data_IF_942701103331
#
_entry.id   IF_942701103331
#
_cell.length_a   1.000
_cell.length_b   1.000
_cell.length_c   1.000
_cell.angle_alpha   90.00
_cell.angle_beta   90.00
_cell.angle_gamma   90.00
#
_symmetry.space_group_name_H-M   'P 1'
#
loop_
_entity.id
_entity.type
_entity.pdbx_description
1 polymer ?
#
# COMPACT_ATOMS: atom_id res chain seq x y z
N UNK A 1 1.56 27.43 -25.48
CA UNK A 1 1.62 26.83 -24.36
C UNK A 1 0.57 26.42 -24.14
N UNK A 2 -0.41 24.92 -24.35
CA UNK A 2 -1.26 24.75 -24.48
C UNK A 2 -1.66 24.58 -22.85
N UNK A 3 -2.40 24.96 -22.16
CA UNK A 3 -2.25 24.65 -20.70
C UNK A 3 -3.53 22.97 -20.36
N UNK A 4 -2.33 21.79 -20.24
CA UNK A 4 -3.38 20.76 -19.86
C UNK A 4 -4.31 21.30 -18.78
N UNK A 5 -5.34 21.74 -18.88
CA UNK A 5 -7.17 21.40 -17.74
C UNK A 5 -6.90 20.27 -17.10
N UNK A 6 -6.18 19.79 -16.27
CA UNK A 6 -6.65 18.96 -15.33
C UNK A 6 -7.62 18.38 -15.08
N UNK A 7 -8.50 16.92 -15.89
CA UNK A 7 -9.88 17.32 -15.33
C UNK A 7 -10.07 17.14 -13.67
N UNK A 8 -10.46 18.01 -13.27
CA UNK A 8 -11.38 18.57 -11.94
C UNK A 8 -12.17 17.04 -11.21
N UNK A 9 -11.86 15.80 -11.07
CA UNK A 9 -12.95 14.63 -10.94
C UNK A 9 -13.13 15.34 -9.36
N UNK A 10 -14.58 14.96 -9.19
CA UNK A 10 -14.84 15.18 -7.80
C UNK A 10 -14.06 13.94 -6.53
N UNK A 11 -14.00 14.33 -5.68
CA UNK A 11 -12.93 13.84 -4.44
C UNK A 11 -13.51 12.68 -4.22
N UNK A 12 -12.35 11.54 -4.09
CA UNK A 12 -12.85 10.42 -3.25
C UNK A 12 -13.79 9.96 -2.34
N UNK A 13 -14.81 8.97 -2.40
CA UNK A 13 -15.72 8.73 -1.61
C UNK A 13 -15.23 8.37 0.20
N UNK A 14 -14.09 7.88 -0.11
CA UNK A 14 -13.27 7.62 1.05
C UNK A 14 -11.42 7.67 0.78
N UNK A 15 -10.73 7.19 1.45
CA UNK A 15 -9.08 7.16 1.24
C UNK A 15 -8.73 5.72 1.44
N UNK A 16 -9.64 5.29 2.28
CA UNK A 16 -9.44 3.79 2.01
C UNK A 16 -9.48 2.86 0.57
N UNK A 17 -9.21 1.68 0.59
CA UNK A 17 -9.76 1.06 -0.34
C UNK A 17 -11.17 -0.01 0.14
N UNK A 18 -11.15 -0.38 1.32
CA UNK A 18 -12.11 -1.46 1.43
C UNK A 18 -12.98 -0.62 2.24
N UNK A 19 -13.14 1.06 2.20
CA UNK A 19 -14.59 1.18 2.71
C UNK A 19 -15.07 1.54 0.91
N UNK A 20 -14.66 1.42 0.15
CA UNK A 20 -15.23 1.35 -1.00
C UNK A 20 -16.18 0.31 -1.66
N UNK A 21 -17.22 0.57 -2.39
CA UNK A 21 -18.25 -0.50 -2.82
C UNK A 21 -17.86 -1.11 -4.20
N UNK A 22 -18.20 -2.19 -4.89
CA UNK A 22 -18.48 -2.47 -5.97
C UNK A 22 -18.97 -1.51 -7.06
N UNK A 23 -19.65 -0.55 -6.44
CA UNK A 23 -20.63 0.24 -7.53
C UNK A 23 -19.85 1.43 -7.39
N UNK A 24 -18.75 2.07 -6.38
CA UNK A 24 -17.76 3.06 -6.43
C UNK A 24 -17.08 2.40 -7.26
N UNK A 25 -16.30 1.93 -7.28
CA UNK A 25 -15.28 1.40 -8.43
C UNK A 25 -15.91 1.05 -10.18
N UNK A 26 -16.90 1.21 -10.10
CA UNK A 26 -17.67 0.80 -11.56
C UNK A 26 -17.52 2.27 -11.64
N UNK A 27 -18.10 2.99 -10.72
CA UNK A 27 -17.92 4.61 -11.11
C UNK A 27 -16.53 5.23 -11.34
N UNK A 28 -15.80 4.71 -10.40
CA UNK A 28 -14.43 5.72 -10.54
C UNK A 28 -13.82 5.08 -12.27
N UNK A 29 -14.21 3.68 -12.88
CA UNK A 29 -13.93 3.44 -14.42
C UNK A 29 -14.51 4.09 -14.72
N UNK A 30 -15.79 4.62 -14.72
CA UNK A 30 -16.91 4.64 -16.10
C UNK A 30 -16.40 6.50 -16.17
N UNK A 31 -16.06 6.80 -15.26
CA UNK A 31 -15.61 8.57 -14.93
C UNK A 31 -14.16 8.88 -15.58
N UNK A 32 -13.18 7.37 -15.49
CA UNK A 32 -11.71 7.46 -16.13
C UNK A 32 -11.15 7.75 -14.83
N UNK A 33 -11.87 7.88 -13.62
CA UNK A 33 -11.05 8.77 -12.65
C UNK A 33 -10.20 7.58 -11.77
N UNK A 34 -10.62 6.19 -11.77
CA UNK A 34 -9.83 5.18 -11.96
C UNK A 34 -8.60 5.34 -12.28
N UNK A 35 -8.39 5.97 -13.29
CA UNK A 35 -6.72 5.59 -13.60
C UNK A 35 -5.85 7.10 -13.25
N UNK A 36 -6.40 7.96 -12.96
CA UNK A 36 -5.38 9.01 -11.98
C UNK A 36 -5.22 8.79 -10.57
N UNK A 37 -6.18 7.49 -10.42
CA UNK A 37 -5.76 7.09 -8.79
C UNK A 37 -4.22 6.81 -8.70
N UNK A 38 -4.01 7.01 -7.58
CA UNK A 38 -2.66 6.21 -6.67
C UNK A 38 -3.35 5.35 -5.74
N UNK A 39 -2.93 4.25 -5.72
CA UNK A 39 -3.37 3.27 -4.94
C UNK A 39 -2.02 2.97 -4.09
N UNK A 40 -1.94 3.02 -2.92
CA UNK A 40 -0.83 2.76 -1.64
C UNK A 40 -1.14 1.34 -1.11
N UNK A 41 0.06 0.60 -1.15
CA UNK A 41 0.09 -0.56 -0.67
C UNK A 41 0.71 -0.80 0.77
N UNK A 42 0.41 -0.06 1.62
CA UNK A 42 1.35 0.09 3.05
C UNK A 42 2.24 -1.85 2.92
N UNK A 43 2.92 -1.52 3.19
CA UNK A 43 4.20 -2.86 3.97
C UNK A 43 5.12 -2.83 5.09
N UNK A 44 5.09 -3.66 6.09
CA UNK A 44 5.53 -3.78 7.27
C UNK A 44 6.54 -5.14 7.87
N UNK A 45 6.84 -5.31 8.72
CA UNK A 45 6.92 -6.47 9.55
C UNK A 45 6.58 -6.32 11.02
N UNK A 46 6.38 -7.77 11.38
CA UNK A 46 5.92 -8.31 12.83
C UNK A 46 7.26 -9.13 12.98
N UNK A 47 7.85 -8.53 13.41
CA UNK A 47 10.01 -9.12 14.32
C UNK A 47 10.24 -8.23 15.49
N UNK A 48 11.30 -9.18 15.74
CA UNK A 48 12.08 -8.86 17.00
C UNK A 48 12.99 -7.23 16.34
N UNK A 49 12.54 -6.29 17.77
CA UNK A 49 13.30 -4.88 18.12
C UNK A 49 13.91 -4.67 19.58
N UNK A 50 14.45 -5.95 19.21
CA UNK A 50 15.24 -5.93 20.77
C UNK A 50 13.89 -6.52 22.29
N UNK A 51 14.91 -6.90 23.35
CA UNK A 51 13.91 -7.27 24.32
C UNK A 51 13.05 -6.30 24.81
N UNK A 52 12.74 -4.96 24.72
CA UNK A 52 11.84 -4.21 25.40
C UNK A 52 11.15 -3.41 24.27
N UNK A 53 11.35 -3.79 23.02
CA UNK A 53 10.28 -3.24 22.20
C UNK A 53 9.09 -4.41 21.85
N UNK A 54 7.83 -3.73 21.40
CA UNK A 54 6.74 -5.06 20.82
C UNK A 54 7.10 -5.29 19.27
N UNK A 55 6.69 -6.30 18.99
CA UNK A 55 7.03 -6.84 17.19
C UNK A 55 6.37 -5.61 16.55
N UNK A 56 5.38 -4.99 16.39
CA UNK A 56 4.14 -4.28 15.83
C UNK A 56 5.66 -2.93 15.54
N UNK A 57 7.25 -2.39 15.93
CA UNK A 57 7.36 -1.34 15.88
C UNK A 57 7.19 -0.98 14.32
N UNK A 58 7.68 -2.05 12.88
CA UNK A 58 7.50 -1.26 11.67
C UNK A 58 6.12 -1.08 11.40
N UNK A 59 5.65 -2.07 11.70
CA UNK A 59 3.94 -1.51 11.91
C UNK A 59 3.35 -0.56 12.42
N UNK A 60 3.18 -0.18 13.88
CA UNK A 60 2.77 0.83 14.18
C UNK A 60 3.47 2.17 13.39
N UNK A 61 4.80 2.43 13.33
CA UNK A 61 5.66 3.16 12.61
C UNK A 61 5.03 3.69 11.50
N UNK A 62 5.08 2.41 10.40
CA UNK A 62 4.04 2.95 9.22
C UNK A 62 2.82 3.66 9.85
N UNK A 63 1.93 2.86 10.56
CA UNK A 63 0.10 3.69 10.63
C UNK A 63 0.59 5.19 11.05
N UNK A 64 1.59 5.30 11.75
CA UNK A 64 1.56 6.56 12.27
C UNK A 64 2.11 7.77 11.43
N UNK A 65 2.84 7.43 10.30
CA UNK A 65 3.44 7.90 9.09
C UNK A 65 2.36 8.14 8.54
N UNK A 66 1.32 7.00 8.27
CA UNK A 66 -0.15 7.08 6.81
C UNK A 66 -0.77 8.37 7.49
N UNK A 67 -1.06 8.03 8.56
CA UNK A 67 -2.39 9.13 9.76
C UNK A 67 -1.64 10.37 9.41
N UNK A 68 -0.54 10.46 9.76
CA UNK A 68 0.07 12.31 9.70
C UNK A 68 0.41 12.54 7.87
N UNK A 69 0.23 11.47 7.35
CA UNK A 69 -0.03 11.77 5.70
C UNK A 69 -1.02 12.21 5.04
N UNK A 70 -2.10 11.19 5.84
CA UNK A 70 -3.75 11.66 5.28
C UNK A 70 -4.42 13.16 5.96
N UNK A 71 -3.71 13.53 6.82
CA UNK A 71 -4.39 14.90 7.46
C UNK A 71 -3.55 16.02 6.49
N UNK A 72 -3.03 15.61 5.32
CA UNK A 72 -1.77 16.74 4.95
C UNK A 72 -2.57 16.01 2.76
N UNK A 73 -2.85 15.19 2.75
CA UNK A 73 -3.22 14.95 1.53
C UNK A 73 -4.50 15.64 0.81
N UNK A 74 -4.33 16.42 0.16
CA UNK A 74 -5.72 17.67 -0.79
C UNK A 74 -6.52 16.73 -1.02
N UNK A 75 -7.87 17.38 -0.36
CA UNK A 75 -8.99 16.06 -0.79
C UNK A 75 -8.88 15.84 -2.58
N UNK A 76 -8.24 16.95 -2.98
CA UNK A 76 -8.28 16.70 -4.97
C UNK A 76 -7.55 15.87 -5.33
N UNK A 77 -6.44 15.10 -4.08
CA UNK A 77 -5.75 14.03 -4.59
C UNK A 77 -6.38 12.82 -4.72
N UNK A 78 -6.16 12.13 -5.70
CA UNK A 78 -6.87 10.76 -5.91
C UNK A 78 -6.14 9.67 -5.44
N UNK A 79 -6.48 9.34 -3.68
CA UNK A 79 -5.35 8.58 -3.26
C UNK A 79 -6.36 7.37 -2.64
N UNK A 80 -5.95 6.14 -2.73
CA UNK A 80 -6.73 4.96 -1.93
C UNK A 80 -5.34 4.12 -1.52
N UNK A 81 -5.55 4.01 -0.32
CA UNK A 81 -4.74 3.15 0.64
C UNK A 81 -5.37 1.79 0.79
N UNK A 82 -4.44 0.78 0.26
CA UNK A 82 -4.92 -0.32 0.95
C UNK A 82 -5.06 -0.96 1.94
N UNK A 83 -5.27 -2.02 2.59
CA UNK A 83 -5.19 -2.79 3.91
C UNK A 83 -3.91 -3.00 4.06
N UNK A 84 -3.27 -2.25 4.94
CA UNK A 84 -1.94 -3.19 5.20
C UNK A 84 -1.53 -4.30 5.44
N UNK A 85 -0.53 -4.59 4.82
CA UNK A 85 0.15 -5.84 5.07
C UNK A 85 1.25 -6.08 5.87
N UNK A 86 1.39 -6.33 7.08
CA UNK A 86 2.42 -6.29 8.36
C UNK A 86 2.88 -7.37 8.84
N UNK A 87 2.49 -8.52 7.86
CA UNK A 87 3.67 -9.64 7.90
C UNK A 87 4.40 -9.68 6.94
N UNK A 88 5.58 -9.10 6.96
CA UNK A 88 6.38 -9.05 5.23
C UNK A 88 7.70 -10.23 5.53
N UNK A 89 8.87 -9.88 5.11
CA UNK A 89 9.89 -10.59 5.32
C UNK A 89 11.06 -10.14 6.09
N UNK A 90 11.50 -11.56 6.95
CA UNK A 90 12.09 -10.91 8.15
C UNK A 90 13.12 -12.22 8.40
N UNK A 91 13.99 -12.56 7.53
CA UNK A 91 14.16 -13.99 7.50
C UNK A 91 15.92 -13.86 8.75
N UNK A 92 16.59 -12.70 8.58
CA UNK A 92 17.41 -12.37 9.35
C UNK A 92 16.50 -12.50 11.15
N UNK A 93 15.29 -12.92 11.24
CA UNK A 93 15.21 -12.14 12.50
C UNK A 93 14.42 -13.72 13.04
N UNK A 94 14.26 -14.59 12.24
CA UNK A 94 13.79 -16.16 12.55
C UNK A 94 13.97 -16.73 13.43
N UNK A 95 14.89 -16.78 14.20
CA UNK A 95 15.78 -17.33 15.80
C UNK A 95 15.34 -16.68 17.19
N UNK A 96 14.24 -15.34 16.58
CA UNK A 96 13.76 -14.75 17.72
C UNK A 96 12.70 -14.96 18.31
N UNK A 97 12.07 -15.46 19.21
CA UNK A 97 10.66 -15.77 19.29
C UNK A 97 9.68 -14.95 19.08
N UNK A 98 8.57 -14.82 18.63
CA UNK A 98 7.72 -14.17 18.19
C UNK A 98 7.78 -13.87 17.06
N UNK A 99 8.88 -13.51 16.30
CA UNK A 99 9.10 -12.92 14.92
C UNK A 99 7.94 -13.68 13.69
N UNK A 100 7.27 -12.81 13.33
CA UNK A 100 6.48 -13.76 12.23
C UNK A 100 7.05 -13.19 10.72
N UNK A 101 7.43 -14.07 9.81
CA UNK A 101 7.96 -13.80 8.52
C UNK A 101 7.42 -14.55 7.37
N UNK A 102 7.16 -13.87 6.28
CA UNK A 102 6.78 -14.97 5.30
C UNK A 102 8.36 -15.59 4.44
N UNK A 103 8.24 -16.14 3.50
CA UNK A 103 9.02 -16.55 2.70
C UNK A 103 9.07 -15.19 1.38
N UNK A 104 10.55 -15.34 0.72
CA UNK A 104 10.85 -14.39 -0.61
C UNK A 104 9.56 -14.75 -1.56
N UNK A 105 9.56 -15.69 -2.05
CA UNK A 105 8.49 -16.30 -3.42
C UNK A 105 6.89 -16.14 -2.52
N UNK A 106 6.38 -15.91 -1.44
CA UNK A 106 5.55 -15.42 -1.10
C UNK A 106 4.58 -14.20 -0.50
N UNK A 107 6.14 -13.28 -0.42
CA UNK A 107 5.69 -11.98 -0.14
C UNK A 107 5.66 -11.76 -1.65
N UNK A 108 6.51 -12.00 -2.79
CA UNK A 108 6.43 -11.67 -4.48
C UNK A 108 5.00 -11.71 -4.88
N UNK A 109 4.81 -13.11 -4.47
CA UNK A 109 3.37 -13.74 -5.18
C UNK A 109 2.63 -12.83 -4.33
N UNK A 110 2.27 -12.55 -3.30
CA UNK A 110 1.26 -11.87 -2.47
C UNK A 110 1.07 -10.79 -3.27
N UNK A 111 2.12 -9.84 -3.01
CA UNK A 111 2.21 -8.27 -3.54
C UNK A 111 1.78 -8.17 -4.93
N UNK A 112 2.11 -9.07 -5.92
CA UNK A 112 2.30 -9.05 -7.42
C UNK A 112 0.45 -9.46 -7.29
N UNK A 113 0.08 -10.47 -6.67
CA UNK A 113 -1.01 -10.61 -7.14
C UNK A 113 -2.21 -9.30 -6.21
N UNK A 114 -1.97 -8.81 -5.47
CA UNK A 114 -2.84 -7.30 -4.95
C UNK A 114 -2.64 -6.52 -6.14
N UNK A 115 -1.59 -6.04 -6.65
CA UNK A 115 -1.08 -5.25 -7.39
C UNK A 115 -1.91 -5.75 -8.92
N UNK A 116 -2.31 -6.92 -9.56
CA UNK A 116 -3.09 -7.21 -10.40
C UNK A 116 -4.53 -6.57 -9.87
N UNK A 117 -4.96 -7.26 -8.38
CA UNK A 117 -6.40 -6.85 -8.21
C UNK A 117 -6.81 -5.36 -8.64
N UNK A 118 -5.44 -4.42 -8.01
CA UNK A 118 -5.81 -2.92 -8.39
C UNK A 118 -5.81 -2.82 -9.97
N UNK A 119 -4.98 -2.98 -10.62
CA UNK A 119 -4.47 -2.93 -11.92
C UNK A 119 -6.43 -3.38 -12.81
N UNK A 120 -6.68 -4.55 -12.14
CA UNK A 120 -8.12 -5.23 -12.75
C UNK A 120 -9.45 -4.34 -12.18
N UNK A 121 -9.45 -3.70 -11.41
CA UNK A 121 -10.09 -2.54 -10.72
C UNK A 121 -9.65 -1.27 -11.62
N UNK A 122 -8.79 -1.00 -12.41
CA UNK A 122 -8.77 0.23 -13.04
C UNK A 122 -7.91 1.14 -13.09
N UNK A 123 -7.50 0.78 -11.87
CA UNK A 123 -5.84 2.05 -11.00
C UNK A 123 -5.09 1.66 -12.08
N UNK A 124 -3.78 2.39 -12.04
CA UNK A 124 -2.88 2.03 -13.09
C UNK A 124 -1.55 2.59 -12.30
N UNK A 125 -1.89 3.07 -11.10
CA UNK A 125 -0.40 3.30 -10.29
C UNK A 125 -0.45 2.90 -8.98
N UNK A 126 0.62 1.88 -8.55
CA UNK A 126 0.77 1.70 -7.29
C UNK A 126 1.75 1.79 -7.00
N UNK A 127 1.94 2.32 -5.64
CA UNK A 127 3.02 3.02 -4.21
C UNK A 127 3.02 1.37 -3.50
N UNK A 128 4.22 0.89 -3.09
CA UNK A 128 4.60 0.22 -2.05
C UNK A 128 5.33 0.72 -1.74
N UNK A 129 4.73 1.29 -0.22
CA UNK A 129 4.59 1.92 0.94
C UNK A 129 5.45 1.57 1.93
N UNK A 130 6.69 1.48 1.96
CA UNK A 130 7.59 0.14 2.93
C UNK A 130 7.72 0.67 4.43
N UNK A 131 7.65 -0.07 5.21
CA UNK A 131 8.01 0.89 6.65
C UNK A 131 9.16 -0.26 7.20
N UNK A 132 9.60 -1.08 6.55
CA UNK A 132 11.08 -2.26 6.86
C UNK A 132 11.93 -2.29 6.08
N UNK A 133 13.27 -2.08 6.25
CA UNK A 133 13.89 -1.96 5.54
C UNK A 133 14.30 -3.53 5.15
N UNK A 134 14.46 -4.77 5.98
CA UNK A 134 14.84 -6.46 5.20
C UNK A 134 13.75 -5.90 4.13
N UNK A 135 12.80 -6.23 3.20
CA UNK A 135 12.09 -6.46 2.41
C UNK A 135 12.44 -5.73 0.93
N UNK A 136 12.90 -4.49 1.01
CA UNK A 136 13.51 -4.10 -0.14
C UNK A 136 13.65 -4.30 -1.79
N UNK A 137 14.47 -5.44 -1.37
CA UNK A 137 14.81 -6.07 -2.64
C UNK A 137 13.57 -7.13 -3.24
N UNK A 138 13.15 -7.90 -2.35
CA UNK A 138 11.68 -7.91 -3.00
C UNK A 138 10.99 -6.75 -3.42
N UNK A 139 10.94 -5.92 -3.24
CA UNK A 139 9.87 -4.93 -3.57
C UNK A 139 10.29 -4.22 -4.54
N UNK A 140 11.44 -4.23 -5.31
CA UNK A 140 12.19 -3.76 -6.45
C UNK A 140 12.10 -5.04 -7.50
N UNK A 141 11.45 -6.33 -7.19
CA UNK A 141 11.46 -7.21 -8.07
C UNK A 141 9.50 -6.88 -8.32
N UNK A 142 8.69 -6.79 -7.30
CA UNK A 142 7.02 -7.06 -7.77
C UNK A 142 7.11 -5.81 -8.25
N UNK A 143 7.68 -4.63 -8.58
CA UNK A 143 7.80 -3.04 -9.29
C UNK A 143 7.92 -3.51 -10.64
N UNK A 144 8.85 -4.30 -10.53
CA UNK A 144 9.15 -5.13 -12.38
C UNK A 144 8.36 -5.25 -13.22
N UNK A 145 7.01 -6.31 -12.10
CA UNK A 145 6.06 -7.35 -12.50
C UNK A 145 4.78 -6.12 -13.23
#
# INVERSE_FOLDING_TARGET
>A
MAGMTAATHPPLPSRFWADLSTRDFTGLRASGQARQTVAVLPVAAIEQHGPHLPLSVDATLLQGVMDAALQLLPAALPVLFLPPQVVGLSPEHIRFPGTLTLSPATVIALWTEIGECVARAGVKKLLLFNGHGGQVSVMDIVARE
#
